data_IF_377248453676
#
_entry.id   IF_377248453676
#
_cell.length_a   1.000
_cell.length_b   1.000
_cell.length_c   1.000
_cell.angle_alpha   90.00
_cell.angle_beta   90.00
_cell.angle_gamma   90.00
#
_symmetry.space_group_name_H-M   'P 1'
#
loop_
_entity.id
_entity.type
_entity.pdbx_description
1 polymer ?
#
# COMPACT_ATOMS: atom_id res chain seq x y z
N UNK A 1 18.85 12.71 -19.98
CA UNK A 1 18.74 12.33 -18.86
C UNK A 1 17.54 12.47 -17.76
N UNK A 2 16.93 11.13 -17.47
CA UNK A 2 15.39 10.87 -17.23
C UNK A 2 15.83 10.65 -15.49
N UNK A 3 15.93 11.87 -14.48
CA UNK A 3 16.07 12.03 -13.29
C UNK A 3 15.26 10.61 -12.57
N UNK A 4 15.29 9.43 -12.12
CA UNK A 4 14.69 8.74 -11.53
C UNK A 4 14.42 9.55 -9.77
N UNK A 5 13.72 9.70 -9.90
CA UNK A 5 13.30 10.48 -8.29
C UNK A 5 12.93 9.16 -8.11
N UNK A 6 13.76 8.90 -6.89
CA UNK A 6 12.92 7.65 -5.93
C UNK A 6 11.59 7.83 -5.63
N UNK A 7 10.76 7.10 -5.18
CA UNK A 7 9.34 6.80 -4.41
C UNK A 7 9.90 7.62 -3.16
N UNK A 8 8.89 8.55 -2.57
CA UNK A 8 9.56 8.97 -1.31
C UNK A 8 9.00 8.05 0.32
N UNK A 9 9.75 8.29 1.32
CA UNK A 9 9.37 7.08 2.29
C UNK A 9 7.89 7.19 2.42
N UNK A 10 7.36 8.58 2.65
CA UNK A 10 5.85 8.91 2.84
C UNK A 10 5.10 8.00 1.76
N UNK A 11 5.27 7.99 0.34
CA UNK A 11 4.42 7.16 -0.26
C UNK A 11 5.03 5.71 -0.38
N UNK A 12 5.57 5.22 -0.12
CA UNK A 12 5.77 3.73 0.36
C UNK A 12 5.19 3.37 1.70
N UNK A 13 4.99 3.92 2.72
CA UNK A 13 4.47 4.05 3.85
C UNK A 13 2.59 3.95 3.38
N UNK A 14 2.61 5.10 3.14
CA UNK A 14 1.29 5.21 2.65
C UNK A 14 0.73 3.83 1.49
N UNK A 15 1.47 3.48 0.75
CA UNK A 15 1.27 1.92 0.01
C UNK A 15 0.92 0.93 0.83
N UNK A 16 1.74 0.72 1.72
CA UNK A 16 2.23 -0.42 2.80
C UNK A 16 0.68 -0.33 3.40
N UNK A 17 0.46 0.64 4.29
CA UNK A 17 -0.92 0.88 5.11
C UNK A 17 -2.32 0.53 4.00
N UNK A 18 -2.46 1.32 2.93
CA UNK A 18 -3.29 1.06 1.98
C UNK A 18 -3.71 -0.57 1.55
N UNK A 19 -2.79 -1.14 1.29
CA UNK A 19 -2.48 -2.88 0.73
C UNK A 19 -2.87 -3.28 2.27
N UNK A 20 -2.23 -3.02 3.25
CA UNK A 20 -2.44 -3.86 4.52
C UNK A 20 -4.05 -3.63 5.00
N UNK A 21 -4.76 -2.86 5.17
CA UNK A 21 -5.83 -2.34 5.05
C UNK A 21 -6.91 -3.06 3.72
N UNK A 22 -6.53 -2.96 2.80
CA UNK A 22 -7.78 -3.89 1.83
C UNK A 22 -7.13 -5.37 1.90
N UNK A 23 -6.37 -5.73 2.51
CA UNK A 23 -5.64 -7.42 2.62
C UNK A 23 -6.76 -7.94 3.98
N UNK A 24 -7.31 -6.94 5.20
CA UNK A 24 -7.64 -7.06 6.28
C UNK A 24 -9.23 -7.11 5.52
N UNK A 25 -9.46 -6.08 5.23
CA UNK A 25 -11.05 -6.24 4.27
C UNK A 25 -11.47 -7.10 3.77
N UNK A 26 -10.94 -7.25 2.55
CA UNK A 26 -10.83 -8.82 1.81
C UNK A 26 -10.74 -10.08 2.65
N UNK A 27 -9.75 -10.11 3.60
CA UNK A 27 -9.88 -11.36 4.90
C UNK A 27 -11.52 -11.18 5.68
N UNK A 28 -11.80 -9.85 6.37
CA UNK A 28 -13.41 -10.40 6.61
C UNK A 28 -13.85 -10.15 5.58
N UNK A 29 -14.48 -9.85 4.43
CA UNK A 29 -15.48 -10.47 3.51
C UNK A 29 -15.23 -12.13 2.91
N UNK A 30 -14.09 -12.60 3.52
CA UNK A 30 -14.16 -14.36 3.02
C UNK A 30 -14.84 -14.54 4.38
N UNK A 31 -14.52 -14.23 5.88
CA UNK A 31 -14.70 -14.50 6.78
C UNK A 31 -16.14 -15.12 7.37
N UNK A 32 -17.05 -13.93 6.86
CA UNK A 32 -18.31 -13.96 6.77
C UNK A 32 -19.44 -14.54 5.71
#
# INVERSE_FOLDING_TARGET
MTHYRGMSTYTTVSIIRMSYTSMRLSKMEITL
#
